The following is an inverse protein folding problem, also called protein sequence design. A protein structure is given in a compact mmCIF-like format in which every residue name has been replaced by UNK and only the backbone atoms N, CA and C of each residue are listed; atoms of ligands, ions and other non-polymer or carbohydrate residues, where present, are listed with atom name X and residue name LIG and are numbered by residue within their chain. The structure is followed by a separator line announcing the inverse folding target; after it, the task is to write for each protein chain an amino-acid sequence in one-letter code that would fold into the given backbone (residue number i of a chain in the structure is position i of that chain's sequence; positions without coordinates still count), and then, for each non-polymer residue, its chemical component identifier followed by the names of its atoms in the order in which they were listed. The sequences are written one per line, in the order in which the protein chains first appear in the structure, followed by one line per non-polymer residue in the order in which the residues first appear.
data_IF_851451111667
#
_entry.id   IF_851451111667
#
_cell.length_a   1.000
_cell.length_b   1.000
_cell.length_c   1.000
_cell.angle_alpha   90.00
_cell.angle_beta   90.00
_cell.angle_gamma   90.00
#
_symmetry.space_group_name_H-M   'P 1'
#
loop_
_entity.id
_entity.type
_entity.pdbx_description
1 polymer ?
#
# COMPACT_ATOMS: atom_id res chain seq x y z
N UNK A 1 -25.12 -26.83 -60.16
CA UNK A 1 -24.09 -26.89 -58.65
C UNK A 1 -24.66 -25.70 -58.74
N UNK A 2 -25.42 -26.05 -57.19
CA UNK A 2 -25.77 -26.36 -55.87
C UNK A 2 -25.08 -25.05 -54.90
N UNK A 3 -25.83 -24.20 -55.10
CA UNK A 3 -25.86 -23.35 -53.40
C UNK A 3 -25.12 -23.73 -52.50
N UNK A 4 -24.71 -22.34 -51.40
CA UNK A 4 -25.13 -21.61 -49.98
C UNK A 4 -23.52 -21.92 -49.75
N UNK A 5 -22.95 -20.66 -50.02
CA UNK A 5 -22.02 -20.08 -48.84
C UNK A 5 -22.59 -18.38 -48.79
N UNK A 6 -24.03 -18.57 -48.09
CA UNK A 6 -23.99 -17.14 -47.62
C UNK A 6 -23.85 -17.19 -46.27
N UNK A 7 -22.90 -16.99 -45.60
CA UNK A 7 -22.65 -16.65 -44.62
C UNK A 7 -23.57 -15.99 -43.65
N UNK A 8 -23.84 -16.46 -42.64
CA UNK A 8 -25.15 -15.44 -42.18
C UNK A 8 -24.55 -14.42 -40.88
N UNK A 9 -24.39 -13.60 -41.38
CA UNK A 9 -24.27 -11.98 -40.61
C UNK A 9 -25.58 -11.97 -39.43
N UNK A 10 -25.40 -12.92 -38.59
CA UNK A 10 -26.04 -12.92 -37.19
C UNK A 10 -25.73 -11.82 -36.54
N UNK A 11 -25.56 -10.88 -37.10
CA UNK A 11 -25.36 -9.00 -36.19
C UNK A 11 -26.16 -8.62 -35.65
N UNK A 12 -26.48 -9.40 -34.32
CA UNK A 12 -27.67 -9.41 -33.02
C UNK A 12 -27.05 -8.11 -32.58
N UNK A 13 -27.15 -7.06 -32.63
CA UNK A 13 -27.07 -5.67 -32.41
C UNK A 13 -27.91 -5.50 -30.92
N UNK A 14 -26.66 -5.30 -29.80
CA UNK A 14 -27.67 -4.63 -28.45
C UNK A 14 -28.84 -3.67 -29.07
N UNK A 15 -29.55 -3.67 -28.15
CA UNK A 15 -31.19 -2.86 -28.16
C UNK A 15 -30.36 -1.57 -27.30
N UNK A 16 -31.04 -0.87 -27.72
CA UNK A 16 -30.46 0.72 -27.12
C UNK A 16 -31.46 0.57 -26.02
N UNK A 17 -32.10 0.38 -25.44
CA UNK A 17 -32.97 -0.15 -23.78
C UNK A 17 -32.00 -1.08 -23.60
N UNK A 18 -31.76 -1.97 -24.00
CA UNK A 18 -30.07 -2.98 -23.36
C UNK A 18 -29.19 -1.64 -22.49
N UNK A 19 -29.00 -1.20 -23.58
CA UNK A 19 -27.89 -0.44 -23.11
C UNK A 19 -28.16 0.74 -21.91
N UNK A 20 -29.37 1.51 -22.17
CA UNK A 20 -29.86 2.23 -20.99
C UNK A 20 -29.85 1.74 -20.11
N UNK A 21 -30.81 0.56 -20.13
CA UNK A 21 -30.85 0.06 -18.50
C UNK A 21 -29.66 -0.51 -17.66
N UNK A 22 -28.76 -1.17 -18.06
CA UNK A 22 -27.34 -1.40 -18.22
C UNK A 22 -26.63 -0.03 -17.62
N UNK A 23 -26.16 0.80 -18.22
CA UNK A 23 -25.79 2.36 -17.97
C UNK A 23 -26.30 2.66 -16.33
N UNK A 24 -27.85 2.56 -16.83
CA UNK A 24 -28.78 3.08 -15.61
C UNK A 24 -28.19 2.13 -14.36
N UNK A 25 -28.07 1.14 -14.18
CA UNK A 25 -28.26 0.31 -13.11
C UNK A 25 -26.79 0.84 -12.60
N UNK A 26 -25.62 0.18 -13.38
CA UNK A 26 -24.32 0.83 -13.32
C UNK A 26 -23.85 2.23 -12.55
N UNK A 27 -24.25 3.31 -12.90
CA UNK A 27 -24.59 4.71 -12.51
C UNK A 27 -25.07 4.57 -11.03
N UNK A 28 -26.18 3.63 -11.35
CA UNK A 28 -26.92 3.35 -9.37
C UNK A 28 -26.03 3.03 -8.42
N UNK A 29 -25.46 1.71 -9.12
CA UNK A 29 -24.13 0.87 -8.24
C UNK A 29 -22.55 1.89 -8.01
N UNK A 30 -22.60 2.49 -9.02
CA UNK A 30 -21.17 3.40 -8.94
C UNK A 30 -21.18 4.47 -7.51
N UNK A 31 -22.59 4.88 -7.60
CA UNK A 31 -22.67 5.41 -6.24
C UNK A 31 -22.45 4.98 -4.99
N UNK A 32 -22.70 3.80 -4.81
CA UNK A 32 -22.76 3.21 -3.19
C UNK A 32 -21.55 3.07 -3.13
N UNK A 33 -20.65 2.39 -4.16
CA UNK A 33 -19.39 1.61 -4.43
C UNK A 33 -18.41 2.62 -3.84
N UNK A 34 -18.76 3.98 -4.64
CA UNK A 34 -17.48 5.01 -3.82
C UNK A 34 -17.31 5.28 -2.44
N UNK A 35 -18.28 5.58 -2.07
CA UNK A 35 -18.42 5.71 -0.56
C UNK A 35 -18.02 4.62 0.55
N UNK A 36 -18.21 3.26 -0.15
CA UNK A 36 -17.63 1.99 0.37
C UNK A 36 -16.10 1.97 0.15
N UNK A 37 -15.51 2.60 -1.11
CA UNK A 37 -14.18 2.49 -1.63
C UNK A 37 -13.00 3.45 -0.99
N UNK A 38 -13.86 4.56 -0.32
CA UNK A 38 -12.69 5.65 -0.05
C UNK A 38 -12.22 5.54 1.34
N UNK A 39 -12.90 4.48 2.41
CA UNK A 39 -12.30 4.31 3.43
C UNK A 39 -11.23 3.22 3.36
N UNK A 40 -11.24 2.65 1.91
CA UNK A 40 -9.31 1.52 2.34
C UNK A 40 -8.86 2.48 1.82
N UNK A 41 -8.76 3.25 0.82
CA UNK A 41 -7.82 4.09 0.59
C UNK A 41 -6.87 5.05 1.43
N UNK A 42 -5.63 4.72 2.01
CA UNK A 42 -4.67 4.82 2.90
C UNK A 42 -4.20 3.81 3.77
N UNK A 43 -5.70 2.99 4.04
CA UNK A 43 -5.28 1.72 5.38
C UNK A 43 -4.24 1.23 4.85
N UNK A 44 -4.21 0.60 3.65
CA UNK A 44 -2.94 -0.26 3.40
C UNK A 44 -2.07 0.10 3.76
N UNK A 45 -1.34 1.50 3.22
CA UNK A 45 -0.53 2.39 3.46
C UNK A 45 0.06 2.74 4.98
N UNK A 46 -0.96 3.06 5.65
CA UNK A 46 -0.48 3.18 6.85
C UNK A 46 -0.36 1.66 7.90
N UNK A 47 -0.97 0.57 7.65
CA UNK A 47 -0.38 -0.75 7.87
C UNK A 47 1.28 -1.23 7.39
N UNK A 48 1.30 -1.02 6.08
CA UNK A 48 2.48 -1.33 5.36
C UNK A 48 3.53 -0.16 6.42
N UNK A 49 3.60 1.02 6.37
CA UNK A 49 4.09 1.94 7.23
C UNK A 49 4.60 1.41 9.05
N UNK A 50 3.02 0.66 9.72
CA UNK A 50 3.68 0.55 10.91
C UNK A 50 4.37 -0.97 10.96
N UNK A 51 3.86 -1.77 10.48
CA UNK A 51 5.12 -2.87 9.47
C UNK A 51 6.19 -2.54 9.70
N UNK A 52 6.50 -1.34 8.73
CA UNK A 52 8.09 -1.07 8.50
C UNK A 52 8.82 -0.52 9.94
N UNK A 53 7.74 0.03 10.66
CA UNK A 53 8.21 0.92 12.18
C UNK A 53 8.27 -0.47 13.03
N UNK A 54 7.90 -1.12 13.09
CA UNK A 54 8.13 -2.28 13.81
C UNK A 54 9.56 -3.27 13.41
N UNK A 55 9.80 -3.31 11.87
CA UNK A 55 10.76 -3.95 11.74
C UNK A 55 12.61 -3.39 11.99
N UNK A 56 12.18 -1.98 11.77
CA UNK A 56 13.03 -0.86 11.97
C UNK A 56 13.56 -0.82 13.60
N UNK A 57 12.33 -0.99 14.17
CA UNK A 57 12.74 -1.23 15.65
C UNK A 57 13.02 -2.56 16.23
N UNK A 58 12.85 -3.81 15.54
CA UNK A 58 13.81 -4.77 16.09
C UNK A 58 14.97 -5.04 15.49
N UNK A 59 15.30 -4.06 14.47
CA UNK A 59 16.96 -3.94 13.91
C UNK A 59 17.60 -3.09 15.13
N UNK A 60 17.11 -1.82 15.04
CA UNK A 60 17.57 -1.41 15.87
C UNK A 60 18.00 -1.69 17.40
N UNK A 61 17.09 -2.90 18.01
CA UNK A 61 17.46 -3.40 19.33
C UNK A 61 18.46 -4.69 18.84
N UNK A 62 18.63 -4.85 17.61
CA UNK A 62 18.90 -6.17 17.39
C UNK A 62 20.98 -5.26 17.31
N UNK A 63 20.73 -4.28 16.42
CA UNK A 63 22.61 -3.55 16.40
C UNK A 63 22.14 -3.27 17.58
N UNK A 64 21.74 -2.66 18.75
CA UNK A 64 22.04 -2.54 20.00
C UNK A 64 22.63 -3.47 20.91
N UNK A 65 22.22 -4.82 20.17
CA UNK A 65 22.80 -5.73 21.05
C UNK A 65 24.32 -6.33 20.23
N UNK A 66 24.10 -6.10 19.25
CA UNK A 66 25.95 -6.57 18.50
C UNK A 66 26.73 -5.57 18.49
N UNK A 67 26.38 -4.54 18.86
CA UNK A 67 26.99 -3.06 18.97
C UNK A 67 28.24 -3.37 19.98
N UNK A 68 29.50 -2.92 20.07
CA UNK A 68 30.72 -2.39 21.33
C UNK A 68 29.70 -0.95 22.28
N UNK A 69 28.84 -1.41 23.49
CA UNK A 69 28.77 -0.81 24.19
C UNK A 69 27.08 -0.37 24.40
N UNK A 70 26.57 -1.13 23.66
CA UNK A 70 25.01 -0.68 23.30
C UNK A 70 24.58 0.44 22.81
N UNK A 71 26.01 1.00 21.95
CA UNK A 71 24.92 2.01 20.84
C UNK A 71 23.58 1.78 19.97
N UNK A 72 22.83 2.47 19.71
CA UNK A 72 21.54 2.99 18.77
C UNK A 72 22.58 3.20 17.38
N UNK A 73 21.84 2.53 16.34
CA UNK A 73 22.19 2.90 15.50
C UNK A 73 21.95 4.50 14.83
N UNK A 74 22.97 4.87 14.70
CA UNK A 74 22.91 6.07 13.94
C UNK A 74 21.71 6.56 13.18
N UNK A 75 21.33 6.12 11.63
CA UNK A 75 19.98 6.12 11.16
C UNK A 75 19.67 4.59 10.57
N UNK A 76 18.73 4.42 9.86
CA UNK A 76 18.15 3.45 9.42
C UNK A 76 18.63 2.86 8.39
N UNK A 77 19.76 3.82 7.44
CA UNK A 77 20.48 3.40 6.13
C UNK A 77 21.69 2.73 6.78
N UNK A 78 22.54 3.44 8.23
CA UNK A 78 23.38 1.88 8.98
C UNK A 78 23.06 0.65 9.84
N UNK A 79 21.53 0.67 10.00
CA UNK A 79 20.54 -0.89 10.05
C UNK A 79 20.99 -1.45 8.52
N UNK A 80 20.53 -0.86 7.29
CA UNK A 80 20.66 -1.54 6.04
C UNK A 80 22.24 -2.26 5.66
N UNK A 81 23.15 -1.53 6.33
CA UNK A 81 24.67 -1.31 5.86
C UNK A 81 25.18 -2.24 6.79
N UNK A 82 24.39 -2.68 8.16
CA UNK A 82 24.90 -3.77 8.91
C UNK A 82 24.12 -4.89 8.72
N UNK A 83 23.66 -5.28 7.63
CA UNK A 83 22.67 -6.69 7.34
C UNK A 83 21.76 -6.46 7.96
N UNK A 84 21.05 -5.76 9.05
CA UNK A 84 20.27 -6.01 9.66
C UNK A 84 18.34 -5.90 9.71
N UNK A 85 18.66 -5.04 8.27
CA UNK A 85 17.22 -4.76 7.10
C UNK A 85 17.65 -5.49 5.84
N UNK A 86 16.69 -5.77 5.66
CA UNK A 86 16.48 -6.60 3.76
C UNK A 86 16.55 -5.75 2.81
N UNK A 87 15.56 -4.67 3.80
CA UNK A 87 15.16 -3.46 2.23
C UNK A 87 15.30 -2.70 2.86
N UNK A 88 15.05 -1.27 2.29
CA UNK A 88 14.88 0.09 2.80
C UNK A 88 13.86 0.23 2.55
N UNK A 89 12.85 0.78 3.64
CA UNK A 89 11.52 1.07 3.84
C UNK A 89 10.59 1.80 3.07
N UNK A 90 10.28 2.26 2.67
CA UNK A 90 9.02 3.59 1.87
C UNK A 90 9.14 4.87 2.34
N UNK A 91 9.48 4.55 3.65
CA UNK A 91 9.13 5.43 4.61
C UNK A 91 10.30 6.10 5.46
N UNK A 92 10.16 7.39 5.86
CA UNK A 92 11.66 7.75 6.84
C UNK A 92 11.15 7.43 7.88
N UNK A 93 12.19 6.72 8.85
CA UNK A 93 12.31 6.46 10.20
C UNK A 93 13.50 7.39 11.08
N UNK A 94 12.84 8.45 12.32
CA UNK A 94 13.86 8.42 12.83
C UNK A 94 14.38 7.48 13.88
N UNK A 95 15.57 7.52 14.84
CA UNK A 95 16.05 6.54 15.11
C UNK A 95 16.90 7.41 16.53
N UNK A 96 16.13 7.42 18.08
CA UNK A 96 16.49 8.14 18.83
C UNK A 96 18.11 7.43 19.67
N UNK A 97 19.28 8.26 19.44
CA UNK A 97 20.83 7.58 19.23
C UNK A 97 20.99 7.82 20.50
N UNK A 98 19.71 8.01 21.61
CA UNK A 98 19.97 7.51 23.06
C UNK A 98 19.44 6.50 23.62
N UNK A 99 18.36 6.00 22.70
CA UNK A 99 17.16 4.90 23.79
C UNK A 99 17.01 3.96 22.36
N UNK A 100 17.66 3.67 21.22
CA UNK A 100 17.42 2.89 20.09
C UNK A 100 15.81 2.86 19.18
N UNK A 101 14.90 4.02 20.36
CA UNK A 101 13.59 4.20 20.37
C UNK A 101 13.40 4.79 18.64
N UNK A 102 12.64 4.20 18.27
CA UNK A 102 11.75 4.49 16.14
C UNK A 102 11.05 5.45 16.49
N UNK A 103 10.88 5.89 16.09
CA UNK A 103 9.94 6.51 15.50
C UNK A 103 9.64 7.36 14.18
N UNK A 104 7.94 6.57 13.37
CA UNK A 104 7.37 7.19 12.22
C UNK A 104 8.05 8.97 11.82
N UNK A 105 8.44 8.65 10.42
CA UNK A 105 7.98 10.07 9.77
C UNK A 105 7.44 9.71 8.92
N UNK A 106 6.71 10.79 7.41
CA UNK A 106 6.30 10.61 6.53
C UNK A 106 6.58 9.92 5.52
N UNK A 107 5.42 9.18 5.07
CA UNK A 107 5.96 8.74 3.79
C UNK A 107 5.66 9.49 2.60
N UNK A 108 6.01 9.47 1.40
CA UNK A 108 5.97 10.25 0.36
C UNK A 108 4.45 9.92 -0.40
N UNK A 109 3.66 11.02 -0.15
CA UNK A 109 2.24 10.39 -0.85
C UNK A 109 0.90 10.21 0.02
N UNK A 110 1.43 10.26 1.21
CA UNK A 110 0.25 9.55 2.59
C UNK A 110 0.64 10.83 4.32
N UNK A 111 0.09 11.61 4.56
CA UNK A 111 -0.08 11.76 5.87
C UNK A 111 -0.52 10.50 6.63
N UNK A 112 0.21 10.22 7.37
CA UNK A 112 0.51 9.42 8.66
C UNK A 112 0.01 10.06 9.78
N UNK A 113 -1.47 10.35 9.98
CA UNK A 113 -1.66 11.04 10.92
C UNK A 113 -1.70 10.59 12.26
N UNK A 114 -0.61 11.39 13.19
CA UNK A 114 0.01 11.04 14.49
C UNK A 114 1.65 10.54 14.07
N UNK A 115 1.63 9.66 13.00
CA UNK A 115 3.05 9.15 13.33
C UNK A 115 3.29 8.09 14.16
N UNK A 116 1.98 7.62 15.03
CA UNK A 116 2.11 6.57 15.89
C UNK A 116 1.38 5.24 15.42
N UNK A 117 1.92 4.10 15.69
CA UNK A 117 1.65 3.07 15.00
C UNK A 117 0.35 2.24 16.43
N UNK A 118 -0.80 2.82 17.06
CA UNK A 118 -1.60 2.03 18.41
C UNK A 118 -2.04 0.81 18.34
#
# INVERSE_FOLDING_TARGET
MLKILTAMHNEKGFTLIELLVVIGILALLAGVVTIGVTQFIGRGSHEAACTDLHNVQTASAAFMVDATGNAPAADVQALFDADMLLQLPQCTYDIDQVTGAVSGQDCTGTAWENHECN
#
